data_IF_367399569839
#
_entry.id   IF_367399569839
#
_cell.length_a   1.000
_cell.length_b   1.000
_cell.length_c   1.000
_cell.angle_alpha   90.00
_cell.angle_beta   90.00
_cell.angle_gamma   90.00
#
_symmetry.space_group_name_H-M   'P 1'
#
loop_
_entity.id
_entity.type
_entity.pdbx_description
1 polymer ?
#
# COMPACT_ATOMS: atom_id res chain seq x y z
N UNK A 1 -9.94 -19.25 1.82
CA UNK A 1 -9.49 -18.56 1.66
C UNK A 1 -9.21 -17.26 0.25
N UNK A 2 -9.39 -16.20 -0.52
CA UNK A 2 -9.26 -15.84 -1.59
C UNK A 2 -7.72 -15.21 -1.22
N UNK A 3 -6.48 -15.25 -2.12
CA UNK A 3 -5.33 -14.74 -2.02
C UNK A 3 -5.32 -14.16 -3.28
N UNK A 4 -4.04 -12.93 -3.47
CA UNK A 4 -3.82 -12.34 -4.52
C UNK A 4 -2.85 -13.31 -5.68
N UNK A 5 -2.97 -13.06 -6.67
CA UNK A 5 -2.61 -14.01 -7.75
C UNK A 5 -1.48 -12.90 -8.50
N UNK A 6 -0.36 -13.41 -8.99
CA UNK A 6 0.75 -12.31 -9.62
C UNK A 6 1.45 -12.97 -10.94
N UNK A 7 1.46 -12.46 -12.00
CA UNK A 7 1.77 -12.92 -13.23
C UNK A 7 3.02 -11.85 -13.24
N UNK A 8 4.52 -12.74 -13.61
CA UNK A 8 5.21 -11.80 -13.82
C UNK A 8 5.86 -11.97 -15.30
N UNK A 9 5.34 -13.02 -15.81
CA UNK A 9 5.40 -13.63 -17.30
C UNK A 9 4.79 -12.86 -18.02
N UNK A 10 6.00 -12.58 -19.38
CA UNK A 10 4.85 -12.49 -20.48
C UNK A 10 3.62 -13.17 -20.91
N UNK A 11 2.12 -12.89 -21.34
CA UNK A 11 1.19 -13.74 -22.24
C UNK A 11 0.23 -13.30 -22.00
N UNK A 12 -1.19 -14.21 -22.05
CA UNK A 12 -2.35 -13.67 -22.32
C UNK A 12 -3.52 -14.34 -21.78
N UNK A 13 -4.30 -13.32 -21.20
CA UNK A 13 -5.55 -13.72 -20.33
C UNK A 13 -6.52 -14.01 -21.13
N UNK A 14 -6.78 -15.34 -21.30
CA UNK A 14 -8.33 -15.88 -22.41
C UNK A 14 -9.05 -16.35 -21.04
N UNK A 15 -10.53 -15.91 -21.59
CA UNK A 15 -11.69 -16.60 -20.95
C UNK A 15 -11.92 -18.03 -21.62
N UNK A 16 -12.39 -18.71 -21.45
CA UNK A 16 -13.03 -20.38 -21.72
C UNK A 16 -13.98 -21.27 -21.11
N UNK A 17 -15.75 -20.81 -21.25
CA UNK A 17 -16.59 -20.67 -19.71
C UNK A 17 -16.13 -19.98 -18.95
N UNK A 18 -16.10 -21.04 -17.67
CA UNK A 18 -16.45 -20.48 -16.13
C UNK A 18 -14.78 -20.12 -16.21
N UNK A 19 -13.82 -20.73 -16.73
CA UNK A 19 -12.12 -20.35 -16.60
C UNK A 19 -11.13 -19.46 -17.25
N UNK A 20 -10.46 -18.60 -16.22
CA UNK A 20 -9.71 -17.68 -17.14
C UNK A 20 -8.54 -18.63 -17.34
N UNK A 21 -7.89 -18.71 -18.53
CA UNK A 21 -6.28 -19.29 -19.00
C UNK A 21 -5.50 -17.98 -18.86
N UNK A 22 -4.17 -18.43 -18.45
CA UNK A 22 -2.91 -17.84 -18.80
C UNK A 22 -2.24 -18.39 -19.64
N UNK A 23 -1.84 -18.10 -20.81
CA UNK A 23 -1.08 -18.54 -22.05
C UNK A 23 -0.18 -18.17 -22.50
N UNK A 24 0.87 -18.76 -22.77
CA UNK A 24 1.87 -17.84 -23.48
C UNK A 24 2.81 -19.53 -24.61
N UNK A 25 3.93 -19.06 -24.71
CA UNK A 25 4.46 -19.81 -25.74
C UNK A 25 5.28 -20.94 -25.38
N UNK A 26 5.13 -20.90 -23.73
CA UNK A 26 5.67 -22.40 -23.00
C UNK A 26 4.58 -22.90 -21.83
N UNK A 27 3.44 -22.31 -21.51
CA UNK A 27 2.59 -22.88 -20.67
C UNK A 27 0.77 -22.39 -21.35
N UNK A 28 -0.32 -22.99 -20.70
CA UNK A 28 -1.24 -22.93 -20.81
C UNK A 28 -1.54 -23.25 -19.25
N UNK A 29 -1.94 -22.58 -18.78
CA UNK A 29 -2.48 -22.74 -17.11
C UNK A 29 -3.73 -21.81 -17.36
N UNK A 30 -4.68 -22.96 -16.06
CA UNK A 30 -5.79 -22.07 -16.06
C UNK A 30 -5.86 -21.51 -14.50
N UNK A 31 -6.84 -20.50 -14.68
CA UNK A 31 -6.16 -19.68 -13.08
C UNK A 31 -7.76 -19.39 -12.47
N UNK A 32 -7.90 -20.48 -11.38
CA UNK A 32 -8.96 -20.40 -10.35
C UNK A 32 -9.26 -19.10 -9.57
N UNK A 33 -9.98 -18.48 -10.33
CA UNK A 33 -10.63 -17.07 -10.46
C UNK A 33 -11.27 -17.20 -8.56
N UNK A 34 -12.30 -18.11 -8.97
CA UNK A 34 -13.24 -18.01 -7.38
C UNK A 34 -12.12 -18.05 -5.73
N UNK A 35 -11.04 -18.46 -6.09
CA UNK A 35 -10.02 -18.19 -5.48
C UNK A 35 -8.67 -17.16 -5.40
N UNK A 36 -9.23 -16.40 -6.26
CA UNK A 36 -8.57 -15.19 -6.22
C UNK A 36 -8.75 -13.66 -5.71
N UNK A 37 -8.17 -13.27 -4.58
CA UNK A 37 -8.70 -11.87 -3.96
C UNK A 37 -8.71 -10.79 -5.28
N UNK A 38 -7.06 -10.52 -5.84
CA UNK A 38 -6.90 -9.45 -6.61
C UNK A 38 -5.88 -9.58 -7.48
N UNK A 39 -5.30 -9.57 -8.29
CA UNK A 39 -4.75 -9.94 -9.64
C UNK A 39 -3.32 -9.04 -9.93
N UNK A 40 -2.34 -9.42 -9.69
CA UNK A 40 -0.96 -8.21 -9.72
C UNK A 40 -0.48 -8.95 -11.29
N UNK A 41 0.05 -7.95 -12.50
CA UNK A 41 0.43 -8.04 -13.75
C UNK A 41 1.47 -7.36 -13.29
N UNK A 42 2.97 -7.74 -13.51
CA UNK A 42 4.18 -7.67 -14.16
C UNK A 42 5.07 -7.72 -15.21
N UNK A 43 4.64 -8.58 -15.78
CA UNK A 43 4.83 -8.66 -17.23
C UNK A 43 3.90 -7.98 -18.44
N UNK A 44 3.73 -8.09 -19.53
CA UNK A 44 3.41 -7.84 -20.47
C UNK A 44 2.40 -9.19 -20.77
N UNK A 45 0.86 -8.78 -20.50
CA UNK A 45 0.32 -9.39 -20.39
C UNK A 45 -1.30 -8.41 -21.03
N UNK A 46 -1.55 -9.75 -22.35
CA UNK A 46 -2.74 -8.66 -23.21
C UNK A 46 -3.79 -10.07 -22.26
N UNK A 47 -4.70 -8.70 -22.06
CA UNK A 47 -6.37 -9.37 -21.63
C UNK A 47 -7.70 -9.51 -22.10
N UNK A 48 -8.06 -10.40 -22.96
CA UNK A 48 -9.24 -10.36 -24.02
C UNK A 48 -10.53 -9.80 -22.86
N UNK A 49 -11.42 -9.12 -23.70
CA UNK A 49 -12.74 -8.72 -23.14
C UNK A 49 -13.33 -9.89 -22.45
N UNK A 50 -13.35 -11.02 -22.90
CA UNK A 50 -14.19 -11.97 -22.07
C UNK A 50 -13.86 -12.11 -20.72
N UNK A 51 -12.18 -12.55 -20.81
CA UNK A 51 -11.55 -12.66 -19.35
C UNK A 51 -11.83 -11.30 -18.63
N UNK A 52 -12.12 -10.11 -18.96
CA UNK A 52 -12.58 -8.82 -18.27
C UNK A 52 -13.78 -9.12 -17.78
N UNK A 53 -14.58 -9.31 -18.72
CA UNK A 53 -15.81 -9.49 -17.99
C UNK A 53 -16.09 -10.83 -17.12
N UNK A 54 -15.30 -11.42 -16.99
CA UNK A 54 -15.34 -12.70 -16.08
C UNK A 54 -14.77 -11.91 -14.68
N UNK A 55 -13.72 -11.33 -14.99
CA UNK A 55 -12.99 -10.85 -13.68
C UNK A 55 -13.84 -9.58 -13.36
N UNK A 56 -14.56 -8.96 -14.21
CA UNK A 56 -15.85 -8.19 -13.11
C UNK A 56 -16.99 -8.82 -12.05
N UNK A 57 -17.52 -9.50 -13.09
CA UNK A 57 -18.76 -11.20 -12.34
C UNK A 57 -18.00 -11.42 -11.28
N UNK A 58 -16.89 -11.93 -11.13
CA UNK A 58 -16.20 -12.46 -9.78
C UNK A 58 -15.68 -11.41 -8.54
N UNK A 59 -15.93 -9.93 -8.99
CA UNK A 59 -15.60 -8.84 -8.03
C UNK A 59 -14.16 -8.95 -7.69
N UNK A 60 -12.99 -9.21 -9.17
CA UNK A 60 -11.78 -9.88 -8.83
C UNK A 60 -11.04 -8.49 -9.48
N UNK A 61 -10.61 -7.70 -8.39
CA UNK A 61 -9.52 -6.35 -9.65
C UNK A 61 -8.66 -6.49 -9.94
N UNK A 62 -7.65 -6.09 -11.10
CA UNK A 62 -6.84 -6.46 -11.49
C UNK A 62 -5.55 -5.10 -11.75
N UNK A 63 -4.29 -5.36 -10.63
CA UNK A 63 -3.55 -4.28 -10.96
C UNK A 63 -2.35 -4.54 -12.10
N UNK A 64 -1.65 -3.22 -12.73
CA UNK A 64 -0.77 -3.61 -13.60
C UNK A 64 0.10 -2.44 -13.07
N UNK A 65 1.55 -3.35 -13.58
CA UNK A 65 2.94 -2.78 -12.94
C UNK A 65 3.17 -2.29 -14.22
N UNK A 66 4.34 -1.47 -14.52
CA UNK A 66 5.51 -1.08 -15.65
C UNK A 66 6.70 -1.85 -15.38
N UNK A 67 7.44 -2.10 -16.35
CA UNK A 67 8.70 -2.84 -16.07
C UNK A 67 9.75 -2.60 -15.06
N UNK A 68 9.45 -1.48 -14.65
CA UNK A 68 9.88 -0.76 -13.71
C UNK A 68 9.47 -0.81 -12.08
N UNK A 69 8.66 -1.73 -12.36
CA UNK A 69 7.76 -1.81 -11.17
C UNK A 69 6.67 -1.29 -10.43
N UNK A 70 6.67 -0.03 -10.95
CA UNK A 70 5.55 1.44 -10.51
C UNK A 70 4.29 0.77 -10.95
N UNK A 71 3.74 1.01 -10.16
CA UNK A 71 2.05 0.73 -10.33
C UNK A 71 1.67 1.89 -11.40
N UNK A 72 1.20 1.34 -12.64
CA UNK A 72 0.75 1.75 -13.35
C UNK A 72 -0.80 2.33 -13.93
N UNK A 73 -1.86 1.44 -12.94
CA UNK A 73 -2.98 1.61 -12.62
C UNK A 73 -3.88 0.50 -12.64
N UNK A 74 -5.45 0.34 -12.52
CA UNK A 74 -6.06 -1.17 -12.14
C UNK A 74 -7.20 -1.02 -12.83
N UNK A 75 -7.55 -2.05 -13.29
CA UNK A 75 -9.07 -2.38 -13.91
C UNK A 75 -9.80 -3.21 -12.31
N UNK A 76 -10.63 -2.22 -12.27
CA UNK A 76 -12.13 -2.33 -11.29
C UNK A 76 -13.43 -2.57 -12.03
N UNK A 77 -13.94 -4.06 -11.51
CA UNK A 77 -14.95 -4.24 -11.89
C UNK A 77 -15.91 -3.02 -11.31
N UNK A 78 -17.00 -3.12 -11.49
CA UNK A 78 -18.48 -1.96 -11.06
C UNK A 78 -18.37 -2.05 -9.60
N UNK A 79 -18.45 -1.25 -9.15
CA UNK A 79 -18.56 -0.62 -7.48
C UNK A 79 -19.87 -1.25 -7.37
N UNK A 80 -20.15 -2.30 -6.41
CA UNK A 80 -21.41 -2.95 -5.49
C UNK A 80 -21.49 -2.15 -4.45
N UNK A 81 -20.65 -1.83 -3.57
CA UNK A 81 -20.95 -0.89 -2.89
C UNK A 81 -21.23 0.78 -2.92
N UNK A 82 -22.13 0.94 -3.70
CA UNK A 82 -22.31 2.41 -3.90
C UNK A 82 -23.16 3.23 -2.75
N UNK A 83 -22.86 4.47 -1.98
CA UNK A 83 -23.27 5.11 -1.07
C UNK A 83 -23.39 6.96 -1.60
N UNK A 84 -24.66 7.10 -1.87
CA UNK A 84 -24.52 8.55 -2.47
C UNK A 84 -23.99 9.49 -1.06
N UNK A 85 -24.93 9.11 0.35
CA UNK A 85 -24.42 9.97 1.50
C UNK A 85 -23.03 9.85 1.74
N UNK A 86 -22.30 8.41 1.89
CA UNK A 86 -21.04 8.71 2.42
C UNK A 86 -20.10 9.39 1.18
N UNK A 87 -20.43 9.61 -0.31
CA UNK A 87 -20.08 9.99 -1.17
C UNK A 87 -19.98 11.43 -0.77
N UNK A 88 -21.46 12.30 -1.08
CA UNK A 88 -21.65 13.82 -0.63
C UNK A 88 -20.85 13.93 0.72
N UNK A 89 -21.30 13.23 1.63
CA UNK A 89 -20.25 13.51 2.99
C UNK A 89 -19.00 13.41 2.73
N UNK A 90 -17.83 12.97 2.16
CA UNK A 90 -16.59 12.57 1.47
C UNK A 90 -16.41 13.98 1.31
N UNK A 91 -17.10 14.82 0.15
CA UNK A 91 -16.65 15.75 -0.65
C UNK A 91 -17.20 16.93 0.43
N UNK A 92 -17.83 17.30 1.34
CA UNK A 92 -17.98 18.00 2.56
C UNK A 92 -17.21 18.00 3.36
N UNK A 93 -16.23 17.10 3.61
CA UNK A 93 -15.06 17.34 4.47
C UNK A 93 -14.21 17.64 3.97
N UNK A 94 -13.92 17.48 2.46
CA UNK A 94 -12.61 17.70 1.60
C UNK A 94 -13.02 19.35 1.52
N UNK A 95 -14.08 20.09 1.30
CA UNK A 95 -14.58 21.42 1.16
C UNK A 95 -14.28 21.91 2.44
N UNK A 96 -14.65 21.56 3.32
CA UNK A 96 -14.55 21.90 4.56
C UNK A 96 -12.82 22.21 4.84
N UNK A 97 -12.49 23.07 4.96
CA UNK A 97 -10.80 23.28 5.21
C UNK A 97 -10.30 22.61 6.94
N UNK A 98 -11.55 23.18 7.97
CA UNK A 98 -11.17 22.48 9.52
C UNK A 98 -11.16 20.65 9.45
N UNK A 99 -12.47 20.17 8.65
CA UNK A 99 -12.63 19.15 8.79
C UNK A 99 -12.20 18.18 7.80
N UNK A 100 -11.55 18.35 6.92
CA UNK A 100 -9.83 17.99 5.21
C UNK A 100 -8.67 18.22 6.56
N UNK A 101 -8.63 19.16 7.51
CA UNK A 101 -7.63 19.37 8.08
C UNK A 101 -7.06 18.76 9.31
N UNK A 102 -7.91 18.32 9.90
CA UNK A 102 -8.49 17.30 11.38
C UNK A 102 -8.07 15.37 10.14
N UNK A 103 -8.61 15.30 9.69
CA UNK A 103 -8.28 14.25 9.13
C UNK A 103 -6.93 14.18 8.43
N UNK A 104 -6.52 15.29 7.80
CA UNK A 104 -5.07 15.16 7.39
C UNK A 104 -3.90 14.76 8.66
N UNK A 105 -3.81 15.85 9.78
CA UNK A 105 -3.10 15.64 10.82
C UNK A 105 -3.60 13.74 11.16
N UNK A 106 -4.78 13.49 11.28
CA UNK A 106 -5.27 12.35 12.03
C UNK A 106 -4.27 11.40 11.64
N UNK A 107 -4.41 11.24 9.67
CA UNK A 107 -3.91 10.62 9.23
C UNK A 107 -1.79 10.49 9.31
N UNK A 108 -1.28 11.77 9.10
CA UNK A 108 0.49 11.82 9.44
C UNK A 108 0.33 11.12 11.45
N UNK A 109 -0.33 11.75 11.51
CA UNK A 109 0.13 11.15 13.41
C UNK A 109 -0.10 9.71 12.95
N UNK A 110 -0.66 8.96 12.82
CA UNK A 110 -0.88 7.44 12.76
C UNK A 110 0.12 7.30 12.02
N UNK A 111 0.15 8.00 10.83
CA UNK A 111 1.82 7.15 9.87
C UNK A 111 2.96 7.32 10.85
N UNK A 112 3.02 8.40 11.38
CA UNK A 112 4.36 8.87 12.22
C UNK A 112 4.67 7.56 13.78
N UNK A 113 3.26 7.29 14.53
CA UNK A 113 3.28 6.82 15.75
C UNK A 113 3.48 5.09 15.06
N UNK A 114 3.27 5.10 14.14
CA UNK A 114 3.31 3.59 13.12
C UNK A 114 5.08 3.86 12.82
N UNK A 115 5.65 4.33 12.50
CA UNK A 115 7.19 5.10 12.23
C UNK A 115 8.07 4.70 13.79
N UNK A 116 7.14 5.53 14.53
CA UNK A 116 7.90 5.52 15.97
C UNK A 116 7.75 4.10 16.40
N UNK A 117 6.99 2.68 16.41
CA UNK A 117 6.92 1.79 17.06
C UNK A 117 8.11 0.38 15.89
N UNK A 118 8.27 0.89 14.75
CA UNK A 118 9.41 0.38 14.33
C UNK A 118 10.65 0.93 14.80
N UNK A 119 10.82 2.37 15.09
CA UNK A 119 12.11 2.57 15.52
C UNK A 119 12.13 2.42 16.81
N UNK A 120 11.27 1.84 17.97
CA UNK A 120 11.92 1.34 19.04
C UNK A 120 11.64 -0.04 19.23
N UNK A 121 11.39 -0.92 17.91
CA UNK A 121 12.12 -2.11 17.66
C UNK A 121 13.64 -2.29 17.30
N UNK A 122 14.34 -1.37 17.13
CA UNK A 122 15.35 -1.19 16.44
C UNK A 122 16.37 -0.24 17.77
N UNK A 123 15.60 0.19 18.42
CA UNK A 123 16.20 0.89 19.96
C UNK A 123 17.10 2.26 19.38
N UNK A 124 16.01 2.71 18.29
CA UNK A 124 16.29 4.10 17.27
C UNK A 124 15.88 5.01 18.28
N UNK A 125 16.40 5.43 19.32
CA UNK A 125 15.56 6.40 20.49
C UNK A 125 15.57 8.15 19.83
N UNK A 126 16.99 7.97 19.15
CA UNK A 126 17.20 9.69 19.14
C UNK A 126 16.32 9.83 17.81
N UNK A 127 16.05 9.18 16.94
CA UNK A 127 15.81 9.42 15.52
C UNK A 127 13.74 9.08 16.54
N UNK A 128 13.28 8.44 16.96
CA UNK A 128 12.26 8.01 17.79
C UNK A 128 11.68 9.79 18.17
N UNK A 129 12.69 10.14 19.24
CA UNK A 129 11.83 11.41 20.02
C UNK A 129 12.20 12.83 18.81
N UNK A 130 12.88 12.63 18.17
CA UNK A 130 12.96 13.50 16.77
C UNK A 130 11.85 13.43 16.36
N UNK A 131 11.15 12.43 15.78
CA UNK A 131 9.94 12.24 15.00
C UNK A 131 8.97 12.84 16.27
N UNK A 132 8.58 12.41 17.54
CA UNK A 132 7.40 12.80 18.18
C UNK A 132 7.59 14.16 18.63
N UNK A 133 8.84 15.07 18.73
CA UNK A 133 8.83 16.41 18.71
C UNK A 133 7.91 16.95 17.36
N UNK A 134 8.92 16.55 16.36
CA UNK A 134 8.02 17.23 15.29
C UNK A 134 6.27 16.85 14.72
N UNK A 135 5.88 16.13 15.69
CA UNK A 135 4.31 15.61 15.98
C UNK A 135 3.72 16.74 16.45
N UNK A 136 4.38 17.21 17.49
CA UNK A 136 3.71 18.21 18.24
C UNK A 136 3.01 19.73 17.79
N UNK A 137 3.94 19.88 16.49
CA UNK A 137 3.28 20.77 15.46
C UNK A 137 2.45 20.21 15.04
N UNK A 138 1.99 19.34 14.57
CA UNK A 138 0.64 19.36 14.38
C UNK A 138 -0.88 19.71 15.19
N UNK A 139 -0.56 20.47 16.37
CA UNK A 139 -1.49 20.91 16.77
C UNK A 139 -2.19 22.15 15.97
N UNK A 140 -1.01 22.55 15.74
CA UNK A 140 -0.84 24.07 15.21
C UNK A 140 -0.70 24.55 13.76
N UNK A 141 -0.57 23.85 13.10
CA UNK A 141 -0.53 23.70 11.63
C UNK A 141 -2.16 24.33 11.04
N UNK A 142 -1.72 25.35 10.48
CA UNK A 142 -3.42 25.58 9.77
C UNK A 142 -3.87 25.01 8.40
N UNK A 143 -2.72 24.57 7.37
CA UNK A 143 -2.53 24.13 6.32
C UNK A 143 -1.95 22.84 5.98
N UNK A 144 -2.94 21.87 5.13
CA UNK A 144 -2.27 21.02 4.38
C UNK A 144 -1.11 21.01 4.25
N UNK A 145 -0.37 22.37 3.24
CA UNK A 145 0.73 22.23 2.75
C UNK A 145 1.87 21.73 4.62
N UNK A 146 1.72 22.58 5.44
CA UNK A 146 1.97 22.29 6.60
C UNK A 146 2.61 21.19 7.18
N UNK A 147 1.23 20.51 7.32
CA UNK A 147 0.77 18.82 7.91
C UNK A 147 1.90 18.10 6.45
N UNK A 148 1.76 18.08 5.54
CA UNK A 148 2.71 17.21 4.75
C UNK A 148 4.38 17.86 4.86
N UNK A 149 4.60 18.61 5.34
CA UNK A 149 5.90 19.22 5.57
C UNK A 149 6.47 18.28 7.18
N UNK A 150 5.19 18.38 7.99
CA UNK A 150 5.75 17.42 9.05
C UNK A 150 5.56 15.98 8.64
N UNK A 151 4.97 15.54 7.56
CA UNK A 151 5.04 14.38 7.11
C UNK A 151 6.59 13.93 6.54
N UNK A 152 7.00 15.19 5.65
CA UNK A 152 8.22 15.04 4.87
C UNK A 152 9.31 15.03 5.69
N UNK A 153 9.48 15.61 6.69
CA UNK A 153 10.33 15.66 7.78
C UNK A 153 10.35 14.68 8.97
N UNK A 154 10.03 13.98 9.13
CA UNK A 154 9.38 12.36 9.68
C UNK A 154 9.89 11.32 9.17
N UNK A 155 9.15 11.54 7.94
CA UNK A 155 9.70 10.61 7.05
C UNK A 155 11.26 10.74 6.57
N UNK A 156 12.33 11.92 6.64
CA UNK A 156 13.73 11.85 6.35
C UNK A 156 13.92 11.63 7.62
N UNK A 157 13.86 12.01 8.82
CA UNK A 157 14.59 11.31 9.96
C UNK A 157 14.55 9.76 9.90
N UNK A 158 13.37 9.02 9.71
CA UNK A 158 12.85 7.45 9.93
C UNK A 158 13.96 7.00 8.37
N UNK A 159 13.87 7.10 7.31
CA UNK A 159 14.82 6.93 6.36
C UNK A 159 16.46 6.60 6.90
N UNK A 160 16.55 8.01 7.07
CA UNK A 160 18.09 8.52 7.97
C UNK A 160 18.70 6.85 8.65
N UNK A 161 17.12 6.62 9.74
CA UNK A 161 17.48 5.53 10.44
C UNK A 161 17.53 4.26 9.76
N UNK A 162 17.20 4.41 8.95
CA UNK A 162 17.38 2.77 7.66
C UNK A 162 18.42 2.22 7.33
N UNK A 163 19.87 3.27 7.32
CA UNK A 163 21.14 2.96 7.24
C UNK A 163 21.77 2.40 8.61
N UNK A 164 21.31 2.17 9.89
CA UNK A 164 21.50 1.94 10.94
C UNK A 164 20.86 0.58 11.08
N UNK A 165 19.65 0.38 10.29
CA UNK A 165 19.05 -0.63 10.55
C UNK A 165 19.11 -1.92 9.40
N UNK A 166 19.38 -1.24 8.48
CA UNK A 166 19.49 -2.33 7.31
C UNK A 166 20.89 -2.74 7.29
N UNK A 167 21.64 -3.98 6.43
CA UNK A 167 22.71 -4.31 6.19
C UNK A 167 23.62 -3.22 5.53
N UNK A 168 24.85 -3.14 5.64
CA UNK A 168 25.63 -2.21 4.90
C UNK A 168 25.40 -2.17 3.26
N UNK A 169 25.60 -3.66 3.03
CA UNK A 169 25.26 -4.08 1.82
C UNK A 169 23.97 -3.45 0.84
N UNK A 170 22.71 -2.94 1.65
CA UNK A 170 21.43 -2.43 1.44
C UNK A 170 21.29 -0.70 1.94
N UNK A 171 22.25 0.02 1.52
CA UNK A 171 22.76 1.69 2.21
C UNK A 171 21.84 2.15 1.62
N UNK A 172 20.76 3.20 2.06
CA UNK A 172 19.73 3.84 1.50
C UNK A 172 20.23 4.97 1.25
N UNK A 173 21.07 5.66 2.29
CA UNK A 173 21.32 7.30 1.88
C UNK A 173 20.56 8.17 1.64
N UNK A 174 19.31 8.38 0.45
CA UNK A 174 18.55 9.29 0.56
C UNK A 174 17.49 8.39 -0.68
N UNK A 175 16.11 8.92 -0.46
CA UNK A 175 14.85 8.73 -1.27
C UNK A 175 15.23 9.44 -2.64
N UNK A 176 15.14 8.15 -3.70
CA UNK A 176 15.32 8.30 -4.81
C UNK A 176 14.17 7.36 -5.81
N UNK A 177 13.32 8.14 -5.98
CA UNK A 177 11.39 7.59 -6.53
C UNK A 177 11.63 6.79 -7.95
N UNK A 178 12.23 7.88 -8.76
CA UNK A 178 12.30 7.87 -10.12
C UNK A 178 13.62 7.80 -11.23
N UNK A 179 14.04 7.15 -11.44
CA UNK A 179 14.60 5.61 -11.02
C UNK A 179 15.25 5.47 -10.00
N UNK A 180 14.82 4.36 -9.29
CA UNK A 180 15.57 3.90 -7.94
C UNK A 180 17.11 3.61 -8.41
N UNK A 181 17.83 3.99 -7.44
CA UNK A 181 19.15 3.95 -7.73
C UNK A 181 20.46 3.05 -7.18
N UNK A 182 19.80 2.51 -5.87
CA UNK A 182 19.83 1.36 -5.27
C UNK A 182 18.96 0.74 -4.63
N UNK A 183 19.35 -0.71 -3.79
CA UNK A 183 18.64 -1.86 -3.92
C UNK A 183 17.58 -1.81 -2.75
N UNK A 184 17.99 -0.52 -1.10
CA UNK A 184 17.09 -0.13 -0.89
C UNK A 184 16.03 0.73 -1.40
N UNK A 185 16.42 1.60 -1.92
CA UNK A 185 15.11 2.18 -2.83
C UNK A 185 14.37 1.51 -3.64
N UNK A 186 14.63 0.68 -4.11
CA UNK A 186 13.79 -0.37 -5.08
C UNK A 186 12.91 -1.29 -4.16
N UNK A 187 13.20 -1.38 -3.26
CA UNK A 187 12.65 -2.39 -1.90
C UNK A 187 11.42 -1.64 -1.90
N UNK A 188 11.89 -0.45 -1.36
CA UNK A 188 10.68 0.75 -0.86
C UNK A 188 9.94 0.85 -2.09
N UNK A 189 10.52 1.14 -3.56
CA UNK A 189 9.54 1.71 -4.26
C UNK A 189 8.29 0.94 -5.07
N UNK A 190 8.86 -1.16 -4.78
CA UNK A 190 7.98 -1.94 -5.18
C UNK A 190 6.98 -1.65 -4.37
N UNK A 191 7.35 -2.34 -3.04
CA UNK A 191 6.78 -2.40 -1.60
C UNK A 191 5.23 -1.64 -1.61
N UNK A 192 5.77 -0.29 -1.86
CA UNK A 192 4.69 0.53 -1.83
C UNK A 192 3.73 0.81 -2.78
N UNK A 193 4.12 0.27 -4.36
CA UNK A 193 3.39 0.26 -5.32
C UNK A 193 1.93 -0.92 -5.28
N UNK A 194 2.99 -1.89 -4.18
CA UNK A 194 1.68 -3.08 -4.29
C UNK A 194 0.68 -2.65 -2.94
N UNK A 195 1.69 -1.95 -1.53
CA UNK A 195 0.85 -0.78 -1.05
C UNK A 195 -0.48 -0.51 -1.41
N UNK A 196 0.08 0.76 -2.57
CA UNK A 196 -1.46 0.80 -3.05
C UNK A 196 -1.99 0.84 -3.50
N UNK A 197 -2.14 -0.66 -4.15
CA UNK A 197 -3.25 -1.87 -4.98
C UNK A 197 -4.04 -2.41 -3.89
N UNK A 198 -2.84 -2.55 -2.79
CA UNK A 198 -3.97 -3.41 -1.76
C UNK A 198 -4.92 -2.58 -0.90
N UNK A 199 -4.44 -1.02 -1.01
CA UNK A 199 -5.29 0.10 0.06
C UNK A 199 -6.51 0.39 -0.97
N UNK A 200 -5.94 0.52 -2.27
CA UNK A 200 -7.17 0.91 -3.00
C UNK A 200 -8.34 -0.69 -3.26
N UNK A 201 -7.68 -1.64 -3.35
CA UNK A 201 -8.62 -3.01 -3.15
C UNK A 201 -9.32 -2.92 -1.98
N UNK A 202 -8.92 -2.72 -1.09
CA UNK A 202 -10.06 -2.49 0.31
C UNK A 202 -10.53 -1.24 0.30
N UNK A 203 -10.55 -0.24 -0.22
CA UNK A 203 -11.34 1.05 -0.09
C UNK A 203 -12.55 0.39 -1.38
N UNK A 204 -12.21 -0.44 -2.55
CA UNK A 204 -13.26 -0.27 -3.33
C UNK A 204 -14.11 -1.75 -2.88
N UNK A 205 -13.93 -2.07 -1.40
CA UNK A 205 -15.17 -3.38 -0.64
C UNK A 205 -15.72 -2.40 0.39
N UNK A 206 -15.92 -0.85 0.22
CA UNK A 206 -16.64 -0.44 1.42
C UNK A 206 -17.12 0.75 0.16
N UNK A 207 -18.17 2.03 0.95
CA UNK A 207 -19.00 2.47 0.04
C UNK A 207 -17.94 4.17 -0.13
N UNK A 208 -16.60 3.89 0.06
CA UNK A 208 -15.52 5.12 0.06
C UNK A 208 -15.25 5.45 -1.87
N UNK A 209 -15.09 6.70 -1.85
CA UNK A 209 -14.54 6.82 -3.12
C UNK A 209 -12.93 6.98 -2.84
N UNK A 210 -12.21 6.67 -4.04
CA UNK A 210 -10.89 6.38 -4.00
C UNK A 210 -10.83 7.63 -4.61
N UNK A 211 -10.85 8.69 -5.09
CA UNK A 211 -10.84 9.69 -5.33
C UNK A 211 -10.62 10.68 -4.84
N UNK A 212 -11.65 10.88 -3.72
CA UNK A 212 -11.64 11.52 -2.58
C UNK A 212 -10.84 11.66 -1.10
N UNK A 213 -9.77 12.47 -1.16
CA UNK A 213 -8.31 12.25 -0.22
C UNK A 213 -9.06 13.43 0.86
N UNK A 214 -7.94 13.60 2.25
CA UNK A 214 -7.66 14.71 2.66
C UNK A 214 -6.83 15.16 3.05
N UNK A 215 -5.26 14.07 3.06
CA UNK A 215 -4.07 15.04 3.07
C UNK A 215 -3.06 14.94 1.84
N UNK A 216 -3.13 14.05 0.57
CA UNK A 216 -3.14 14.26 -0.86
C UNK A 216 -3.80 14.92 -1.51
N UNK A 217 -3.50 15.54 -1.85
CA UNK A 217 -4.44 16.22 -3.17
C UNK A 217 -5.29 15.31 -3.91
N UNK A 218 -6.55 14.92 -4.54
CA UNK A 218 -7.66 14.90 -5.23
C UNK A 218 -6.80 15.25 -6.53
N UNK A 219 -7.10 14.16 -7.27
CA UNK A 219 -6.25 14.58 -8.68
C UNK A 219 -7.19 13.97 -9.63
N UNK A 220 -7.74 14.29 -11.49
CA UNK A 220 -8.22 14.00 -12.20
C UNK A 220 -7.77 12.35 -12.71
N UNK A 221 -6.39 12.15 -12.05
CA UNK A 221 -5.76 11.28 -12.65
C UNK A 221 -5.23 9.86 -11.32
N UNK A 222 -5.75 10.20 -10.53
CA UNK A 222 -4.91 9.21 -9.10
C UNK A 222 -6.36 9.07 -8.13
N UNK A 223 -6.15 7.60 -7.78
CA UNK A 223 -7.10 7.57 -6.25
C UNK A 223 -6.27 7.70 -5.50
N UNK A 224 -6.21 9.08 -4.93
CA UNK A 224 -5.21 9.59 -3.76
C UNK A 224 -5.68 9.03 -2.13
N UNK A 225 -7.02 8.58 -1.99
CA UNK A 225 -7.30 8.24 -1.18
C UNK A 225 -6.78 6.95 -0.56
N UNK A 226 -6.21 5.79 -1.66
CA UNK A 226 -5.09 5.07 -1.46
C UNK A 226 -3.88 5.44 -1.01
N UNK A 227 -3.40 6.60 -1.45
CA UNK A 227 -2.08 6.86 -0.87
C UNK A 227 -2.28 7.22 0.78
N UNK A 228 -3.51 7.84 1.00
CA UNK A 228 -3.62 8.59 2.62
C UNK A 228 -3.47 7.45 3.57
N UNK A 229 -4.48 6.40 2.73
CA UNK A 229 -4.24 4.73 3.78
C UNK A 229 -3.06 4.04 3.88
N UNK A 230 -2.11 4.28 2.50
CA UNK A 230 -1.34 3.50 2.19
C UNK A 230 0.00 3.91 3.42
N UNK A 231 -0.39 4.99 3.31
CA UNK A 231 1.04 5.66 4.18
C UNK A 231 1.43 5.44 5.91
N UNK A 232 -0.14 4.94 6.40
CA UNK A 232 -0.36 4.67 7.61
C UNK A 232 0.09 2.82 7.76
N UNK A 233 0.03 2.36 6.41
CA UNK A 233 0.36 0.59 6.61
C UNK A 233 1.86 0.39 6.23
N UNK A 234 2.43 1.56 5.48
CA UNK A 234 3.30 1.37 4.85
C UNK A 234 4.99 1.03 5.51
N UNK A 235 4.78 1.73 7.23
CA UNK A 235 5.64 1.08 8.60
C UNK A 235 5.39 -0.63 8.62
N UNK A 236 4.42 -0.65 8.73
CA UNK A 236 4.00 -1.96 9.66
C UNK A 236 4.06 -3.18 8.73
N UNK A 237 3.77 -2.89 7.03
CA UNK A 237 3.72 -3.68 6.24
C UNK A 237 4.62 -3.81 5.03
N UNK A 238 5.25 -2.68 4.36
CA UNK A 238 6.60 -2.80 3.98
C UNK A 238 7.81 -2.55 4.51
N UNK A 239 7.93 -2.05 5.16
CA UNK A 239 9.21 -1.51 5.88
C UNK A 239 9.84 -2.64 6.93
N UNK A 240 8.62 -2.95 7.40
CA UNK A 240 8.76 -4.66 7.88
C UNK A 240 8.96 -5.83 7.13
N UNK A 241 9.04 -5.48 5.95
CA UNK A 241 9.19 -6.80 5.01
C UNK A 241 10.19 -6.73 4.47
N UNK A 242 11.35 -5.51 4.25
CA UNK A 242 12.23 -4.97 3.51
C UNK A 242 13.50 -5.66 5.26
N UNK A 243 13.20 -5.14 6.69
CA UNK A 243 13.75 -5.54 7.33
C UNK A 243 13.73 -6.61 7.91
N UNK A 244 12.76 -7.08 7.60
CA UNK A 244 13.04 -8.71 8.07
C UNK A 244 13.57 -9.49 6.63
N UNK A 245 13.49 -9.44 5.00
CA UNK A 245 14.08 -10.21 4.30
C UNK A 245 15.85 -10.07 3.95
N UNK A 246 15.78 -8.55 4.64
CA UNK A 246 17.43 -7.92 4.23
C UNK A 246 18.23 -9.01 5.42
N UNK A 247 17.61 -8.44 6.78
CA UNK A 247 18.20 -8.79 8.07
C UNK A 247 18.88 -10.06 8.23
N UNK A 248 17.46 -11.02 7.39
CA UNK A 248 17.74 -12.64 7.25
C UNK A 248 18.39 -13.00 6.17
N UNK A 249 19.19 -12.41 5.29
CA UNK A 249 19.47 -12.75 4.15
C UNK A 249 19.17 -13.44 3.32
N UNK A 250 17.49 -13.22 3.15
CA UNK A 250 16.68 -13.73 2.27
C UNK A 250 16.62 -13.00 0.98
N UNK A 251 17.04 -11.80 1.19
CA UNK A 251 16.85 -11.24 -0.26
C UNK A 251 19.06 -10.87 -0.17
N UNK A 252 19.46 -11.38 -1.05
CA UNK A 252 21.00 -11.09 -1.36
C UNK A 252 20.76 -9.74 -2.81
N UNK A 253 22.36 -9.12 -2.88
CA UNK A 253 22.65 -8.42 -4.34
C UNK A 253 21.85 -9.13 -5.41
N UNK A 254 22.05 -10.91 -5.48
CA UNK A 254 21.62 -11.40 -6.35
C UNK A 254 19.97 -11.43 -7.17
N UNK A 255 19.88 -10.60 -5.97
CA UNK A 255 17.82 -10.66 -6.01
C UNK A 255 17.89 -9.21 -6.96
N UNK A 256 18.88 -8.76 -7.37
CA UNK A 256 18.73 -7.52 -7.87
C UNK A 256 19.27 -7.63 -9.52
N UNK A 257 18.82 -6.01 -10.26
CA UNK A 257 19.18 -6.03 -11.44
C UNK A 257 19.45 -4.72 -11.33
N UNK A 258 21.01 -4.35 -12.04
CA UNK A 258 21.36 -2.89 -12.44
C UNK A 258 21.50 -2.47 -13.66
N UNK A 259 21.05 -1.30 -14.04
CA UNK A 259 20.98 -0.74 -15.55
C UNK A 259 21.49 0.69 -15.85
N UNK A 260 22.08 1.33 -16.34
CA UNK A 260 22.37 2.36 -16.42
C UNK A 260 21.71 4.00 -15.55
N UNK A 261 22.01 3.14 -14.15
CA UNK A 261 22.07 4.24 -13.23
C UNK A 261 20.10 4.06 -12.57
N UNK A 262 19.80 2.71 -12.44
CA UNK A 262 18.84 2.14 -11.94
C UNK A 262 18.97 0.90 -11.13
N UNK A 263 18.59 0.79 -10.28
CA UNK A 263 18.15 -0.42 -9.66
C UNK A 263 17.07 -1.04 -9.58
N UNK A 264 16.71 -2.54 -10.22
CA UNK A 264 15.25 -2.85 -10.01
C UNK A 264 15.25 -4.51 -9.08
N UNK A 265 13.82 -5.25 -8.54
CA UNK A 265 14.11 -6.60 -8.31
C UNK A 265 14.13 -7.09 -9.55
N UNK A 266 15.24 -8.44 -9.72
CA UNK A 266 15.00 -9.14 -10.83
C UNK A 266 13.42 -10.10 -10.48
N UNK A 267 12.83 -11.14 -10.91
CA UNK A 267 12.12 -12.00 -10.97
C UNK A 267 12.24 -12.83 -9.53
N UNK A 268 13.07 -13.24 -9.32
CA UNK A 268 13.54 -14.52 -7.85
C UNK A 268 13.63 -13.30 -6.65
N UNK A 269 14.01 -11.59 -6.79
CA UNK A 269 13.70 -11.04 -5.71
C UNK A 269 12.56 -10.11 -5.71
N UNK A 270 11.60 -10.53 -6.99
CA UNK A 270 10.27 -10.21 -6.74
C UNK A 270 9.63 -11.08 -6.10
N UNK A 271 9.35 -12.28 -6.86
CA UNK A 271 9.08 -13.06 -5.89
C UNK A 271 9.13 -13.59 -4.29
N UNK A 272 10.63 -13.73 -3.94
CA UNK A 272 10.59 -13.45 -2.02
C UNK A 272 10.01 -12.34 -1.51
N UNK A 273 9.97 -10.99 -2.34
CA UNK A 273 9.34 -10.12 -1.29
C UNK A 273 7.77 -9.92 -1.67
N UNK A 274 7.08 -10.15 -2.58
CA UNK A 274 5.44 -11.07 -2.94
C UNK A 274 5.05 -11.71 -2.10
N UNK A 275 6.31 -12.96 -1.55
CA UNK A 275 5.18 -14.11 -0.60
C UNK A 275 5.58 -13.45 0.94
N UNK A 276 6.72 -12.77 1.32
CA UNK A 276 6.54 -12.08 2.44
C UNK A 276 5.46 -11.29 2.59
N UNK A 277 5.37 -10.09 1.75
CA UNK A 277 4.19 -9.23 1.75
C UNK A 277 2.86 -10.03 2.19
N UNK A 278 2.48 -10.69 0.79
CA UNK A 278 1.25 -11.93 1.32
C UNK A 278 1.00 -12.29 2.71
N UNK A 279 2.02 -13.13 3.07
CA UNK A 279 2.38 -13.27 4.52
C UNK A 279 2.13 -12.67 5.31
N UNK A 280 2.03 -11.35 5.34
CA UNK A 280 2.51 -10.72 5.90
C UNK A 280 0.74 -9.93 6.08
N UNK A 281 0.09 -9.69 5.04
CA UNK A 281 -1.33 -9.55 5.11
C UNK A 281 -1.89 -10.28 5.02
N UNK A 282 -1.80 -11.69 4.96
CA UNK A 282 -2.39 -12.83 5.72
C UNK A 282 -2.50 -13.10 6.98
N UNK A 283 -1.15 -12.63 7.67
CA UNK A 283 -1.18 -12.86 8.85
C UNK A 283 -2.13 -12.55 10.14
N UNK A 284 -2.87 -13.13 10.91
CA UNK A 284 -3.84 -12.30 11.44
C UNK A 284 -3.11 -12.08 13.21
N UNK A 285 -3.90 -10.87 14.07
CA UNK A 285 -3.62 -11.04 15.44
C UNK A 285 -4.86 -10.43 15.90
N UNK A 286 -5.05 -10.67 17.68
CA UNK A 286 -5.99 -10.49 18.20
C UNK A 286 -6.82 -9.04 18.24
N UNK A 287 -7.82 -8.49 17.23
CA UNK A 287 -7.80 -7.23 17.66
C UNK A 287 -8.57 -6.90 18.67
N UNK A 288 -8.04 -5.60 19.13
CA UNK A 288 -8.50 -5.19 21.09
C UNK A 288 -9.57 -5.33 21.26
N UNK A 289 -10.72 -4.44 20.03
CA UNK A 289 -11.80 -3.53 20.04
C UNK A 289 -12.87 -4.73 20.03
N UNK A 290 -12.16 -5.99 18.78
CA UNK A 290 -13.53 -6.74 18.40
C UNK A 290 -13.33 -7.92 18.74
N UNK A 291 -12.82 -8.34 19.79
CA UNK A 291 -12.61 -9.64 20.48
C UNK A 291 -11.92 -10.98 19.53
N UNK A 292 -11.38 -10.29 18.24
CA UNK A 292 -11.67 -11.82 17.10
C UNK A 292 -10.12 -11.40 16.76
N UNK A 293 -9.73 -12.99 16.17
CA UNK A 293 -8.37 -12.12 14.94
C UNK A 293 -8.85 -11.67 13.96
N UNK A 294 -7.92 -10.95 13.49
CA UNK A 294 -8.08 -9.74 12.21
C UNK A 294 -6.87 -9.61 11.42
N UNK A 295 -6.76 -10.41 10.00
CA UNK A 295 -5.32 -10.18 9.24
C UNK A 295 -5.52 -8.54 9.45
N UNK A 296 -4.01 -8.42 8.76
CA UNK A 296 -3.25 -6.98 8.23
C UNK A 296 -4.27 -6.44 6.62
N UNK A 297 -4.60 -7.24 5.88
CA UNK A 297 -5.81 -6.83 4.89
C UNK A 297 -6.92 -6.58 5.65
N UNK A 298 -7.34 -7.30 6.59
CA UNK A 298 -8.67 -6.74 7.36
C UNK A 298 -8.72 -5.56 8.18
N UNK A 299 -7.45 -4.86 8.76
CA UNK A 299 -7.24 -3.32 9.25
C UNK A 299 -7.00 -2.67 8.58
N UNK A 300 -6.19 -2.44 7.27
CA UNK A 300 -6.70 -1.78 5.82
C UNK A 300 -8.32 -1.36 5.81
N UNK A 301 -9.06 -2.56 5.88
CA UNK A 301 -10.54 -2.34 5.53
C UNK A 301 -11.31 -1.80 6.51
N UNK A 302 -10.47 -2.35 8.43
CA UNK A 302 -11.24 -1.95 9.14
C UNK A 302 -10.85 -0.57 9.64
N UNK A 303 -9.88 0.22 9.08
CA UNK A 303 -9.59 2.02 8.91
C UNK A 303 -10.47 2.37 7.71
N UNK A 304 -10.79 1.97 6.83
CA UNK A 304 -11.53 2.36 5.53
C UNK A 304 -12.76 2.71 6.28
N UNK A 305 -13.50 1.51 7.36
CA UNK A 305 -15.09 2.16 8.15
C UNK A 305 -14.61 2.74 8.97
N UNK A 306 -13.82 3.01 9.71
CA UNK A 306 -13.74 4.14 10.40
C UNK A 306 -13.60 5.74 9.83
N UNK A 307 -13.07 5.56 8.74
CA UNK A 307 -13.07 6.94 7.87
C UNK A 307 -15.13 6.92 7.30
N UNK A 308 -15.62 5.82 7.04
CA UNK A 308 -16.78 5.66 6.68
C UNK A 308 -17.93 6.37 7.84
N UNK A 309 -17.45 5.72 9.16
CA UNK A 309 -18.47 6.08 10.14
C UNK A 309 -18.13 7.90 10.64
N UNK A 310 -16.64 8.16 10.49
CA UNK A 310 -16.55 9.62 10.83
C UNK A 310 -17.13 10.51 9.91
N UNK A 311 -17.16 10.47 8.55
CA UNK A 311 -17.62 11.15 7.37
C UNK A 311 -19.33 11.44 7.56
N UNK A 312 -19.70 10.14 8.27
CA UNK A 312 -21.22 10.36 8.47
C UNK A 312 -22.08 11.09 10.31
N UNK A 313 -20.21 11.53 10.64
CA UNK A 313 -20.74 11.85 12.07
C UNK A 313 -21.01 11.06 13.13
N UNK A 314 -20.83 9.47 13.10
CA UNK A 314 -21.39 8.67 13.85
C UNK A 314 -19.80 8.40 14.73
N UNK A 315 -18.88 8.06 14.13
CA UNK A 315 -17.74 7.80 15.32
C UNK A 315 -16.88 9.04 14.70
N UNK A 316 -15.57 9.51 16.07
CA UNK A 316 -14.30 10.73 15.49
C UNK A 316 -13.73 9.38 14.77
N UNK A 317 -12.83 9.89 13.48
CA UNK A 317 -11.47 8.72 13.30
C UNK A 317 -10.25 9.25 14.41
N UNK A 318 -9.69 7.83 14.65
CA UNK A 318 -8.73 7.66 14.94
C UNK A 318 -7.98 6.86 14.54
N UNK A 319 -6.60 6.87 13.87
CA UNK A 319 -6.00 6.07 13.47
C UNK A 319 -5.44 4.99 13.55
N UNK A 320 -5.45 4.04 12.67
CA UNK A 320 -4.66 2.92 13.75
C UNK A 320 -3.05 3.08 13.85
N UNK A 321 -3.05 2.37 14.91
CA UNK A 321 -1.80 2.53 15.26
C UNK A 321 -1.14 0.82 15.83
N UNK A 322 0.01 0.09 15.36
CA UNK A 322 0.13 -1.38 15.56
C UNK A 322 0.49 -1.50 17.38
N UNK A 323 -0.06 -2.13 18.01
CA UNK A 323 0.25 -2.20 19.63
C UNK A 323 0.85 -3.49 20.18
N UNK A 324 1.33 -4.22 18.81
CA UNK A 324 2.24 -5.36 19.41
C UNK A 324 3.59 -5.60 18.71
#
# INVERSE_FOLDING_TARGET
MKNNYYINSDGQLNRKENTIYFENVNTRKPIPIEKIYSLYIFGSVTVSSQALRLFSMENVPIHFFSRNDYYSGSFYPRKSKVSGDVLVNQADHYNNDKKRLLLARKFVEGACKNICRNLSRYDRREEKEAIENNMEELGDVKRITEVMNVEGRCRKIYYRAFDKILPEKFEFSERRKRPPNNMANALISFGNSLMYGSALTEIYKTQLDPSISYLHEPSARRYSLSLDLADLFKPIVVDRAIFYLTNKGKLTEDDFREDLNKCLLNDEGRKKFLERYDDTMKRTKKHRDLGRKVSYRRLVRLECYKLVKHVLGEKEYEPFVIWW
#
